data_IF_524805216395
#
_entry.id   IF_524805216395
#
_cell.length_a   1.000
_cell.length_b   1.000
_cell.length_c   1.000
_cell.angle_alpha   90.00
_cell.angle_beta   90.00
_cell.angle_gamma   90.00
#
_symmetry.space_group_name_H-M   'P 1'
#
loop_
_entity.id
_entity.type
_entity.pdbx_description
1 polymer ?
#
# COMPACT_ATOMS: atom_id res chain seq x y z
N UNK A 1 -10.53 -13.42 -7.40
CA UNK A 1 -10.97 -11.87 -7.49
C UNK A 1 -9.47 -11.21 -6.81
N UNK A 2 -8.25 -10.68 -7.38
CA UNK A 2 -7.21 -9.93 -6.92
C UNK A 2 -7.51 -8.42 -6.83
N UNK A 3 -8.12 -8.58 -5.59
CA UNK A 3 -8.28 -6.63 -5.99
C UNK A 3 -6.93 -5.97 -5.51
N UNK A 4 -7.06 -4.77 -5.85
CA UNK A 4 -5.71 -3.86 -5.96
C UNK A 4 -6.48 -3.09 -4.84
N UNK A 5 -6.33 -2.74 -4.05
CA UNK A 5 -6.31 -1.15 -3.15
C UNK A 5 -5.33 0.23 -3.79
N UNK A 6 -5.95 1.07 -3.94
CA UNK A 6 -5.43 2.35 -4.40
C UNK A 6 -5.43 3.06 -3.16
N UNK A 7 -4.15 3.66 -2.53
CA UNK A 7 -3.85 4.27 -1.35
C UNK A 7 -3.99 5.66 -1.66
N UNK A 8 -4.08 5.86 -2.57
CA UNK A 8 -3.82 7.35 -3.61
C UNK A 8 -5.56 7.85 -3.45
N UNK A 9 -6.50 7.05 -3.45
CA UNK A 9 -7.65 7.14 -3.51
C UNK A 9 -8.68 7.69 -2.63
N UNK A 10 -9.37 8.84 -2.40
CA UNK A 10 -9.72 9.36 -1.17
C UNK A 10 -10.80 8.50 -0.53
N UNK A 11 -11.24 7.68 -1.11
CA UNK A 11 -12.33 6.49 -0.34
C UNK A 11 -11.37 5.81 0.84
N UNK A 12 -9.91 6.21 0.89
CA UNK A 12 -9.40 5.50 2.22
C UNK A 12 -9.45 6.35 3.34
N UNK A 13 -10.15 7.71 3.26
CA UNK A 13 -10.50 8.64 4.09
C UNK A 13 -10.66 8.67 5.56
N UNK A 14 -10.33 7.20 6.47
CA UNK A 14 -10.37 7.48 7.74
C UNK A 14 -9.55 6.11 8.11
N UNK A 15 -8.22 5.77 7.36
CA UNK A 15 -6.92 5.12 7.85
C UNK A 15 -6.16 4.37 7.16
N UNK A 16 -5.62 4.73 6.00
CA UNK A 16 -4.45 4.21 4.97
C UNK A 16 -4.06 2.85 5.89
N UNK A 17 -3.33 3.24 7.20
CA UNK A 17 -3.00 1.96 7.86
C UNK A 17 -3.63 1.19 8.55
N UNK A 18 -5.24 0.86 8.32
CA UNK A 18 -6.32 0.12 9.02
C UNK A 18 -6.40 -0.34 7.99
N UNK A 19 -6.54 0.23 6.34
CA UNK A 19 -6.68 -0.90 5.27
C UNK A 19 -6.04 -1.79 5.25
N UNK A 20 -4.39 -1.28 5.41
CA UNK A 20 -3.07 -2.50 5.14
C UNK A 20 -3.14 -3.18 6.32
N UNK A 21 -3.73 -3.00 7.72
CA UNK A 21 -3.37 -3.91 8.43
C UNK A 21 -4.66 -4.95 8.27
N UNK A 22 -6.10 -4.57 7.89
CA UNK A 22 -6.63 -5.50 7.64
C UNK A 22 -7.53 -6.62 6.76
N UNK A 23 -6.80 -5.80 5.43
CA UNK A 23 -6.69 -6.94 4.32
C UNK A 23 -4.94 -7.24 3.89
N UNK A 24 -5.48 -8.93 4.05
CA UNK A 24 -4.29 -9.38 4.28
C UNK A 24 -4.46 -10.04 2.58
N UNK A 25 -3.15 -10.26 2.38
CA UNK A 25 -2.77 -10.85 0.78
C UNK A 25 -3.15 -9.84 -0.62
N UNK A 26 -3.30 -9.10 -0.48
CA UNK A 26 -4.05 -7.64 -1.24
C UNK A 26 -2.98 -7.78 -1.88
N UNK A 27 -2.90 -6.80 -3.05
CA UNK A 27 -1.90 -5.68 -3.42
C UNK A 27 -2.34 -4.61 -3.31
N UNK A 28 -1.65 -3.53 -2.72
CA UNK A 28 -1.65 -2.33 -2.66
C UNK A 28 -1.22 -1.43 -3.69
N UNK A 29 -1.71 -0.19 -4.05
CA UNK A 29 -1.18 0.66 -4.94
C UNK A 29 -0.89 2.11 -3.87
N UNK A 30 -0.16 2.73 -4.15
CA UNK A 30 0.25 3.96 -3.85
C UNK A 30 1.53 4.47 -4.96
N UNK A 31 1.38 5.97 -4.61
CA UNK A 31 2.40 7.04 -5.33
C UNK A 31 3.24 7.04 -4.50
N UNK A 32 4.64 6.80 -4.74
CA UNK A 32 6.03 7.91 -4.12
C UNK A 32 5.27 9.20 -3.92
N UNK A 33 4.44 9.68 -4.16
CA UNK A 33 4.27 11.26 -3.98
C UNK A 33 3.36 11.35 -2.83
N UNK A 34 2.85 10.37 -2.23
CA UNK A 34 2.04 9.98 -1.01
C UNK A 34 2.64 10.36 -0.22
N UNK A 35 2.11 11.42 1.09
CA UNK A 35 2.86 11.47 2.25
C UNK A 35 3.18 10.56 2.89
N UNK A 36 2.47 9.56 2.87
CA UNK A 36 2.15 8.03 3.77
C UNK A 36 3.79 6.82 3.23
N UNK A 37 3.30 7.33 1.74
CA UNK A 37 4.83 6.29 1.17
C UNK A 37 5.96 5.98 1.71
N UNK A 38 6.64 7.05 2.62
CA UNK A 38 7.95 6.56 3.37
C UNK A 38 7.24 5.57 4.77
N UNK A 39 6.78 6.38 5.59
CA UNK A 39 6.13 5.41 6.73
C UNK A 39 5.75 4.13 6.29
N UNK A 40 4.78 3.66 5.30
CA UNK A 40 4.47 2.60 4.61
C UNK A 40 5.48 1.32 4.34
N UNK A 41 6.59 2.44 3.89
CA UNK A 41 7.83 1.77 3.09
C UNK A 41 8.71 1.56 4.20
N UNK A 42 8.97 2.11 5.93
CA UNK A 42 9.38 1.73 6.97
C UNK A 42 9.20 0.20 7.74
N UNK A 43 7.49 0.13 7.28
CA UNK A 43 6.57 -0.77 8.07
C UNK A 43 7.04 -2.27 7.31
N UNK A 44 7.99 -2.07 6.26
CA UNK A 44 8.31 -3.43 5.46
C UNK A 44 7.60 -3.77 4.36
N UNK A 45 7.71 -3.46 3.10
CA UNK A 45 7.36 -3.71 2.08
C UNK A 45 7.51 -4.79 0.87
N UNK A 46 7.04 -5.64 0.29
CA UNK A 46 7.30 -6.32 -1.17
C UNK A 46 6.89 -5.57 -2.11
N UNK A 47 8.06 -4.73 -2.97
CA UNK A 47 6.99 -4.20 -3.86
C UNK A 47 7.52 -5.07 -5.06
N UNK A 48 6.08 -5.27 -5.76
CA UNK A 48 5.53 -6.21 -6.63
C UNK A 48 5.74 -5.80 -8.46
N UNK A 49 5.54 -4.56 -8.21
CA UNK A 49 5.51 -3.81 -9.51
C UNK A 49 5.62 -2.29 -9.32
N UNK A 50 6.76 -1.20 -10.47
CA UNK A 50 6.72 -0.10 -10.07
C UNK A 50 6.27 0.73 -11.35
N UNK A 51 5.30 1.50 -11.84
CA UNK A 51 5.06 1.78 -13.01
C UNK A 51 4.97 3.54 -12.55
N UNK A 52 5.94 4.32 -13.08
CA UNK A 52 6.00 5.77 -13.23
C UNK A 52 6.48 5.77 -11.82
N UNK A 53 5.94 7.19 -10.88
CA UNK A 53 5.48 7.33 -9.39
C UNK A 53 4.33 5.98 -9.09
N UNK A 54 4.00 5.48 -9.40
CA UNK A 54 3.09 4.33 -8.94
C UNK A 54 4.10 2.94 -8.41
N UNK A 55 3.41 2.51 -7.08
CA UNK A 55 4.51 1.51 -6.52
C UNK A 55 3.58 0.64 -5.95
N UNK A 56 2.99 -0.81 -6.49
CA UNK A 56 2.07 -1.76 -6.42
C UNK A 56 3.03 -2.83 -5.56
N UNK A 57 2.47 -2.92 -4.21
CA UNK A 57 3.39 -3.65 -3.04
C UNK A 57 2.77 -4.23 -2.78
N UNK A 58 3.21 -5.51 -1.60
CA UNK A 58 1.97 -6.34 -0.52
C UNK A 58 3.04 -5.91 0.62
N UNK A 59 2.30 -5.91 1.76
CA UNK A 59 3.03 -5.77 3.79
C UNK A 59 4.05 -7.44 3.57
N UNK A 60 5.32 -6.90 4.00
CA UNK A 60 5.80 -8.27 4.33
C UNK A 60 5.30 -8.21 5.82
N UNK A 61 4.83 -9.58 6.32
CA UNK A 61 5.01 -9.92 8.21
C UNK A 61 6.16 -9.37 8.03
N UNK A 62 6.93 -8.61 9.30
CA UNK A 62 7.77 -8.81 10.55
C UNK A 62 7.23 -9.81 11.36
N UNK A 63 7.59 -11.26 10.92
CA UNK A 63 6.62 -12.39 12.19
C UNK A 63 7.23 -12.12 13.40
#
# INVERSE_FOLDING_TARGET
>A
MSSIIDLDSDTCSSDVMDAIFYVKGTTFKISRKNPYFEEIRKMGIEVLKVDGDQVYFKIRRSG
#
